data_IF_886389234407
#
_entry.id   IF_886389234407
#
_cell.length_a   1.000
_cell.length_b   1.000
_cell.length_c   1.000
_cell.angle_alpha   90.00
_cell.angle_beta   90.00
_cell.angle_gamma   90.00
#
_symmetry.space_group_name_H-M   'P 1'
#
loop_
_entity.id
_entity.type
_entity.pdbx_description
1 polymer ?
#
# COMPACT_ATOMS: atom_id res chain seq x y z
N UNK A 1 15.13 -19.43 2.93
CA UNK A 1 14.64 -18.58 3.99
C UNK A 1 15.26 -17.12 3.05
N UNK A 2 14.06 -16.25 2.90
CA UNK A 2 14.26 -14.57 2.59
C UNK A 2 13.53 -13.80 3.27
N UNK A 3 13.55 -12.36 2.77
CA UNK A 3 13.04 -11.61 3.36
C UNK A 3 12.74 -10.74 1.92
N UNK A 4 11.13 -10.53 2.51
CA UNK A 4 10.54 -10.00 1.13
C UNK A 4 9.60 -8.83 1.68
N UNK A 5 9.71 -7.62 1.45
CA UNK A 5 8.90 -6.46 1.50
C UNK A 5 7.93 -6.11 0.69
N UNK A 6 6.73 -6.09 0.47
CA UNK A 6 5.85 -5.67 -0.25
C UNK A 6 5.04 -4.36 0.19
N UNK A 7 4.85 -3.68 -0.47
CA UNK A 7 4.01 -1.70 -0.71
C UNK A 7 2.66 -2.27 -1.26
N UNK A 8 1.69 -1.84 -0.73
CA UNK A 8 0.54 -1.80 -1.29
C UNK A 8 0.05 -0.15 -1.08
N UNK A 9 0.46 0.41 -2.27
CA UNK A 9 0.30 1.65 -3.02
C UNK A 9 -1.64 2.00 -3.15
N UNK A 10 -1.82 1.03 -3.35
CA UNK A 10 -3.15 0.74 -3.98
C UNK A 10 -4.75 -0.33 -3.65
N UNK A 11 -5.69 -0.15 -3.38
CA UNK A 11 -6.46 -1.09 -2.98
C UNK A 11 -6.41 -2.35 -4.06
N UNK A 12 -6.54 -2.52 -5.04
CA UNK A 12 -6.26 -3.45 -5.90
C UNK A 12 -5.08 -4.46 -5.80
N UNK A 13 -3.68 -4.06 -4.95
CA UNK A 13 -2.62 -4.51 -5.03
C UNK A 13 -2.86 -5.48 -3.72
N UNK A 14 -3.34 -5.18 -2.84
CA UNK A 14 -4.21 -6.52 -1.59
C UNK A 14 -4.83 -7.37 -2.58
N UNK A 15 -5.98 -7.60 -3.39
CA UNK A 15 -6.29 -8.36 -4.22
C UNK A 15 -4.66 -9.13 -4.76
N UNK A 16 -4.41 -8.85 -5.62
CA UNK A 16 -2.60 -8.98 -6.08
C UNK A 16 -2.02 -9.73 -5.35
N UNK A 17 -1.68 -9.23 -4.23
CA UNK A 17 -0.55 -10.06 -3.43
C UNK A 17 -1.26 -10.82 -2.27
N UNK A 18 -2.21 -11.26 -2.13
CA UNK A 18 -2.64 -12.07 -0.63
C UNK A 18 -2.45 -12.99 -1.12
N UNK A 19 -2.13 -13.81 -2.15
CA UNK A 19 -2.42 -15.04 -2.55
C UNK A 19 -0.34 -15.75 -2.18
N UNK A 20 0.35 -14.40 -2.92
CA UNK A 20 1.52 -14.53 -3.29
C UNK A 20 2.10 -14.29 -1.16
N UNK A 21 1.71 -13.10 -0.86
CA UNK A 21 2.11 -13.38 0.67
C UNK A 21 1.66 -14.73 1.43
N UNK A 22 0.80 -15.07 1.60
CA UNK A 22 0.33 -16.29 1.94
C UNK A 22 1.23 -17.65 1.64
N UNK A 23 1.60 -17.33 0.66
CA UNK A 23 2.55 -18.43 -0.01
C UNK A 23 4.08 -18.66 -0.02
N UNK A 24 4.55 -17.08 0.62
CA UNK A 24 6.02 -16.75 1.12
C UNK A 24 5.87 -16.95 2.21
N UNK A 25 4.70 -16.91 2.95
CA UNK A 25 4.71 -16.82 4.81
C UNK A 25 4.75 -18.86 5.11
N UNK A 26 4.14 -19.36 4.31
CA UNK A 26 3.91 -20.76 4.43
C UNK A 26 4.82 -21.76 3.89
N UNK A 27 5.67 -21.10 2.90
CA UNK A 27 7.19 -21.20 2.64
C UNK A 27 8.44 -21.05 3.73
N UNK A 28 8.13 -20.64 4.70
CA UNK A 28 8.74 -20.03 5.72
C UNK A 28 9.37 -18.76 5.45
N UNK A 29 9.41 -17.96 4.56
CA UNK A 29 9.61 -16.41 4.15
C UNK A 29 9.06 -15.46 5.43
N UNK A 30 10.10 -14.65 5.39
CA UNK A 30 10.00 -13.45 6.81
C UNK A 30 9.47 -12.41 5.27
N UNK A 31 7.94 -11.85 5.68
CA UNK A 31 7.21 -11.09 4.79
C UNK A 31 6.69 -9.58 5.36
N UNK A 32 7.55 -8.31 5.30
CA UNK A 32 6.74 -7.56 5.65
C UNK A 32 6.07 -6.47 4.85
N UNK A 33 4.76 -6.31 4.87
CA UNK A 33 3.55 -5.56 4.48
C UNK A 33 3.69 -4.33 4.54
N UNK A 34 3.77 -3.25 3.73
CA UNK A 34 3.55 -2.12 3.83
C UNK A 34 2.32 -1.27 3.12
N UNK A 35 1.77 -0.42 3.73
CA UNK A 35 0.21 0.06 2.83
C UNK A 35 0.12 1.75 2.79
N UNK A 36 -0.07 2.13 2.19
CA UNK A 36 -0.36 4.02 2.29
C UNK A 36 -1.96 4.17 2.62
N UNK A 37 -2.16 4.76 3.84
CA UNK A 37 -3.36 4.75 4.23
C UNK A 37 -4.07 5.88 3.11
N UNK A 38 -5.00 5.44 2.20
CA UNK A 38 -5.32 5.80 0.87
C UNK A 38 -6.75 4.41 0.84
N UNK A 39 -8.26 5.43 0.64
CA UNK A 39 -9.10 4.32 0.19
C UNK A 39 -9.86 3.38 1.17
N UNK A 40 -10.14 2.02 1.21
CA UNK A 40 -9.87 1.20 1.49
C UNK A 40 -9.59 0.03 1.60
N UNK A 41 -8.00 0.33 1.42
CA UNK A 41 -6.60 -0.44 1.21
C UNK A 41 -6.43 -1.16 2.86
N UNK A 42 -6.88 -0.26 3.80
CA UNK A 42 -6.76 -0.69 5.16
C UNK A 42 -7.84 -2.05 5.36
N UNK A 43 -8.91 -1.49 5.47
CA UNK A 43 -10.35 -2.67 5.64
C UNK A 43 -9.47 -3.73 4.76
N UNK A 44 -9.60 -4.05 3.47
CA UNK A 44 -9.11 -4.93 2.62
C UNK A 44 -8.13 -6.06 3.23
N UNK A 45 -6.93 -4.94 4.06
CA UNK A 45 -5.98 -6.02 4.51
C UNK A 45 -6.50 -6.47 5.83
N UNK A 46 -7.50 -5.57 6.53
CA UNK A 46 -7.66 -6.07 7.65
C UNK A 46 -8.92 -7.42 7.49
N UNK A 47 -10.34 -7.39 6.44
CA UNK A 47 -10.60 -8.71 5.84
C UNK A 47 -9.51 -9.86 5.63
N UNK A 48 -8.42 -9.71 5.07
CA UNK A 48 -7.50 -10.44 4.47
C UNK A 48 -6.78 -11.39 5.27
N UNK A 49 -6.95 -10.60 7.03
CA UNK A 49 -5.76 -11.05 7.98
C UNK A 49 -4.36 -11.01 7.47
N UNK A 50 -3.70 -9.60 6.81
CA UNK A 50 -2.74 -9.44 6.47
C UNK A 50 -2.38 -8.57 7.09
N UNK A 51 -1.05 -8.76 8.07
CA UNK A 51 -0.18 -8.03 8.81
C UNK A 51 0.30 -7.14 8.06
N UNK A 52 0.44 -5.57 8.50
CA UNK A 52 0.88 -4.38 7.43
C UNK A 52 1.17 -2.96 8.03
N UNK A 53 1.81 -2.39 8.24
CA UNK A 53 2.41 -1.08 8.56
C UNK A 53 2.26 0.49 7.78
N UNK A 54 1.25 1.13 7.90
CA UNK A 54 1.15 2.27 7.15
C UNK A 54 2.41 3.23 7.14
N UNK A 55 2.78 3.66 6.11
CA UNK A 55 4.21 4.56 5.10
C UNK A 55 3.36 5.97 4.40
N UNK A 56 2.70 6.85 5.30
CA UNK A 56 2.08 7.77 5.12
C UNK A 56 0.52 7.67 5.03
N UNK A 57 -0.07 9.05 5.53
CA UNK A 57 -1.46 9.71 4.76
C UNK A 57 -1.19 9.72 3.47
N UNK A 58 -2.33 9.47 2.63
CA UNK A 58 -2.77 9.90 1.19
C UNK A 58 -3.15 11.18 1.54
N UNK A 59 -2.60 12.64 1.28
CA UNK A 59 -3.17 13.95 1.34
C UNK A 59 -4.23 14.01 0.60
N UNK A 60 -5.36 14.02 1.01
CA UNK A 60 -6.66 14.67 -0.38
C UNK A 60 -7.06 16.14 -0.65
N UNK A 61 -6.11 16.60 -0.28
CA UNK A 61 -6.22 18.22 -0.42
C UNK A 61 -6.48 18.60 -1.73
N UNK A 62 -7.65 18.51 -2.17
CA UNK A 62 -7.75 19.51 -3.49
C UNK A 62 -6.84 20.49 -3.87
N UNK A 63 -7.05 21.17 -2.89
CA UNK A 63 -5.97 22.73 -2.53
C UNK A 63 -4.58 22.33 -3.09
N UNK A 64 -3.64 21.01 -2.80
CA UNK A 64 -2.11 20.84 -3.20
C UNK A 64 -2.26 20.53 -4.60
N UNK A 65 -3.07 19.69 -5.27
CA UNK A 65 -3.13 19.16 -6.31
C UNK A 65 -3.32 20.39 -7.19
N UNK A 66 -4.11 21.50 -6.99
CA UNK A 66 -4.05 22.93 -7.66
C UNK A 66 -2.74 23.75 -7.80
N UNK A 67 -2.37 24.12 -6.83
CA UNK A 67 -1.16 24.68 -6.75
C UNK A 67 -0.16 23.63 -7.60
N UNK A 68 0.20 22.42 -7.36
CA UNK A 68 1.02 21.81 -8.09
C UNK A 68 0.64 21.82 -8.96
N UNK A 69 -0.68 21.82 -10.13
CA UNK A 69 -0.78 22.06 -11.52
C UNK A 69 -0.31 23.48 -12.21
N UNK A 70 -0.55 24.85 -11.11
CA UNK A 70 -0.40 25.76 -11.22
C UNK A 70 1.64 26.13 -11.19
N UNK A 71 2.08 25.60 -10.37
CA UNK A 71 3.50 25.25 -10.71
C UNK A 71 4.29 24.61 -11.93
N UNK A 72 3.75 23.70 -12.11
CA UNK A 72 4.17 22.79 -13.49
C UNK A 72 4.16 23.43 -14.47
N UNK A 73 2.96 24.67 -14.57
CA UNK A 73 2.63 25.51 -16.13
C UNK A 73 3.59 26.66 -16.17
N UNK A 74 4.59 27.18 -15.16
CA UNK A 74 5.73 28.30 -15.14
C UNK A 74 6.96 27.76 -15.38
N UNK A 75 6.94 26.29 -16.44
CA UNK A 75 8.14 25.75 -16.29
C UNK A 75 8.45 26.00 -17.93
#
# INVERSE_FOLDING_TARGET
MANVLIHVGHPAHVHFFRHAIRKLIDGGHSVFVTAVDKEFTRGLLDDYGIPYETVGVHKHALSGKFLSMLSYDRK
#
